data_IF_226081643495
#
_entry.id   IF_226081643495
#
_cell.length_a   1.000
_cell.length_b   1.000
_cell.length_c   1.000
_cell.angle_alpha   90.00
_cell.angle_beta   90.00
_cell.angle_gamma   90.00
#
_symmetry.space_group_name_H-M   'P 1'
#
loop_
_entity.id
_entity.type
_entity.pdbx_description
1 polymer ?
#
# COMPACT_ATOMS: atom_id res chain seq x y z
N UNK A 1 4.42 0.36 -15.70
CA UNK A 1 3.15 0.95 -15.77
C UNK A 1 2.17 1.74 -14.75
N UNK A 2 1.68 2.76 -14.68
CA UNK A 2 0.31 3.72 -13.99
C UNK A 2 -0.82 2.86 -14.44
N UNK A 3 -1.74 2.69 -13.21
CA UNK A 3 -2.66 2.32 -13.31
C UNK A 3 -3.47 3.50 -12.35
N UNK A 4 -4.87 4.36 -12.78
CA UNK A 4 -5.61 4.96 -12.03
C UNK A 4 -6.84 4.36 -11.99
N UNK A 5 -7.56 4.07 -11.01
CA UNK A 5 -9.05 3.33 -10.66
C UNK A 5 -9.79 4.40 -10.08
N UNK A 6 -10.60 4.40 -9.89
CA UNK A 6 -11.55 5.40 -9.29
C UNK A 6 -12.46 4.59 -8.50
N UNK A 7 -13.20 3.37 -9.59
CA UNK A 7 -13.31 2.34 -8.73
C UNK A 7 -13.38 1.60 -7.84
N UNK A 8 -13.48 1.22 -6.34
CA UNK A 8 -12.91 -0.07 -6.11
C UNK A 8 -12.70 -1.01 -6.62
N UNK A 9 -13.69 -1.72 -7.59
CA UNK A 9 -13.91 -2.87 -8.21
C UNK A 9 -12.44 -2.72 -9.92
N UNK A 10 -11.94 -1.45 -9.77
CA UNK A 10 -11.32 -1.48 -10.91
C UNK A 10 -9.99 -1.62 -10.47
N UNK A 11 -10.07 -1.21 -8.91
CA UNK A 11 -8.90 -0.96 -8.49
C UNK A 11 -8.24 -2.41 -8.02
N UNK A 12 -9.43 -3.03 -7.55
CA UNK A 12 -9.29 -4.39 -7.30
C UNK A 12 -9.09 -5.32 -8.10
N UNK A 13 -9.43 -5.56 -9.74
CA UNK A 13 -9.15 -5.93 -10.78
C UNK A 13 -8.06 -5.76 -11.12
N UNK A 14 -6.90 -4.20 -11.09
CA UNK A 14 -6.03 -3.89 -11.83
C UNK A 14 -4.87 -4.78 -10.40
N UNK A 15 -5.16 -5.06 -9.34
CA UNK A 15 -4.32 -5.61 -8.39
C UNK A 15 -4.12 -6.85 -8.77
N UNK A 16 -5.36 -7.82 -9.07
CA UNK A 16 -5.58 -9.28 -9.82
C UNK A 16 -4.71 -9.41 -10.79
N UNK A 17 -4.79 -8.43 -11.87
CA UNK A 17 -4.13 -8.47 -12.86
C UNK A 17 -2.37 -7.63 -13.03
N UNK A 18 -2.06 -7.46 -12.00
CA UNK A 18 -0.43 -7.01 -12.04
C UNK A 18 0.19 -7.48 -11.04
N UNK A 19 0.09 -8.11 -9.84
CA UNK A 19 0.74 -8.64 -8.72
C UNK A 19 0.80 -9.97 -9.26
N UNK A 20 1.91 -10.74 -9.02
CA UNK A 20 2.83 -11.84 -9.03
C UNK A 20 2.95 -12.37 -8.03
N UNK A 21 3.28 -13.58 -7.75
CA UNK A 21 3.39 -14.62 -6.82
C UNK A 21 4.53 -14.47 -6.14
N UNK A 22 5.75 -13.59 -6.73
CA UNK A 22 7.10 -13.26 -6.19
C UNK A 22 7.07 -11.95 -5.70
N UNK A 23 6.33 -11.23 -6.23
CA UNK A 23 6.23 -9.64 -5.84
C UNK A 23 6.34 -9.26 -4.71
N UNK A 24 7.22 -7.94 -4.32
CA UNK A 24 7.28 -7.21 -3.42
C UNK A 24 6.43 -6.18 -3.55
N UNK A 25 5.81 -5.99 -2.74
CA UNK A 25 4.55 -5.16 -2.74
C UNK A 25 4.32 -4.18 -1.64
N UNK A 26 4.59 -2.85 -2.32
CA UNK A 26 4.10 -1.88 -0.76
C UNK A 26 2.26 -1.39 -1.17
N UNK A 27 1.86 -1.06 -0.05
CA UNK A 27 0.45 -0.32 0.35
C UNK A 27 0.51 0.82 1.11
N UNK A 28 0.48 1.91 0.71
CA UNK A 28 -0.21 2.66 1.09
C UNK A 28 -1.27 3.22 1.22
N UNK A 29 -1.71 2.67 2.65
CA UNK A 29 -3.24 3.34 3.04
C UNK A 29 -3.99 1.62 3.42
N UNK A 30 -3.64 1.29 4.08
CA UNK A 30 -4.32 -0.20 4.36
C UNK A 30 -5.53 -0.17 5.18
N UNK A 31 -5.67 0.69 5.58
CA UNK A 31 -6.89 0.70 6.89
C UNK A 31 -7.23 -0.72 7.48
N UNK A 32 -8.25 -1.53 7.35
CA UNK A 32 -8.45 -2.18 8.27
C UNK A 32 -8.27 -3.90 7.11
N UNK A 33 -7.17 -3.49 6.46
CA UNK A 33 -6.40 -4.50 5.49
C UNK A 33 -7.55 -5.63 4.43
N UNK A 34 -8.59 -4.72 3.98
CA UNK A 34 -9.34 -5.19 2.81
C UNK A 34 -8.67 -5.83 1.73
N UNK A 35 -7.97 -4.59 1.19
CA UNK A 35 -6.80 -4.47 -0.04
C UNK A 35 -6.20 -4.93 0.54
N UNK A 36 -5.28 -5.18 0.97
CA UNK A 36 -3.79 -6.55 2.07
C UNK A 36 -4.46 -8.05 1.67
N UNK A 37 -5.92 -7.90 2.19
CA UNK A 37 -5.84 -9.50 2.18
C UNK A 37 -6.21 -9.75 0.76
N UNK A 38 -6.35 -9.57 -0.58
CA UNK A 38 -6.11 -9.93 -1.74
C UNK A 38 -4.68 -9.86 -2.18
N UNK A 39 -3.89 -8.81 -2.14
CA UNK A 39 -2.27 -8.44 -2.22
C UNK A 39 -1.82 -9.89 -1.36
N UNK A 40 -1.87 -9.69 -0.25
CA UNK A 40 -1.03 -11.29 0.25
C UNK A 40 -1.52 -12.63 -0.32
N UNK A 41 -2.60 -12.69 -0.80
CA UNK A 41 -3.09 -14.13 -1.66
C UNK A 41 -2.69 -14.53 -2.65
N UNK A 42 -2.37 -13.07 -3.71
CA UNK A 42 -1.89 -12.69 -4.98
C UNK A 42 -0.01 -13.35 -4.59
N UNK A 43 0.39 -12.33 -3.85
CA UNK A 43 1.88 -12.68 -3.60
C UNK A 43 2.46 -13.01 -2.59
N UNK A 44 2.10 -14.76 -2.66
CA UNK A 44 1.99 -15.50 -1.55
C UNK A 44 3.76 -16.03 -1.45
N UNK A 45 4.50 -15.75 -1.97
CA UNK A 45 5.60 -16.10 -1.56
C UNK A 45 7.25 -14.86 -2.00
N UNK A 46 6.64 -13.30 -2.59
CA UNK A 46 6.61 -12.46 -2.28
C UNK A 46 6.45 -11.42 -0.75
N UNK A 47 6.40 -10.46 -0.38
CA UNK A 47 6.35 -9.91 0.75
C UNK A 47 5.46 -8.54 0.70
N UNK A 48 4.29 -8.31 1.67
CA UNK A 48 3.54 -7.22 1.25
C UNK A 48 3.61 -5.86 2.78
N UNK A 49 4.34 -4.92 2.35
CA UNK A 49 4.51 -3.92 3.06
C UNK A 49 3.50 -2.99 3.13
N UNK A 50 2.60 -3.20 4.53
CA UNK A 50 1.44 -2.45 4.34
C UNK A 50 1.91 -0.62 5.42
N UNK A 51 1.02 0.44 4.90
CA UNK A 51 1.16 1.17 5.82
C UNK A 51 -0.06 1.82 6.22
N UNK A 52 -0.14 2.16 7.55
CA UNK A 52 -1.46 2.91 7.58
C UNK A 52 -1.39 3.88 9.11
N UNK A 53 -2.14 4.64 9.35
CA UNK A 53 -1.64 5.32 10.90
C UNK A 53 -3.10 5.74 11.73
N UNK A 54 -3.84 5.31 10.96
CA UNK A 54 -5.39 4.95 11.71
C UNK A 54 -5.44 3.89 12.66
N UNK A 55 -6.24 4.42 14.10
CA UNK A 55 -5.97 3.64 15.36
C UNK A 55 -6.49 2.61 15.53
N UNK A 56 -7.26 2.36 14.05
CA UNK A 56 -8.08 1.19 13.69
C UNK A 56 -7.34 -0.14 12.82
N UNK A 57 -6.76 0.48 12.02
CA UNK A 57 -5.38 -0.43 11.26
C UNK A 57 -5.03 -1.16 12.36
N UNK A 58 -4.08 -0.93 13.81
CA UNK A 58 -3.46 -1.52 14.10
C UNK A 58 -3.61 -2.81 14.90
N UNK A 59 -4.98 -2.79 15.12
CA UNK A 59 -5.40 -4.37 15.93
C UNK A 59 -5.61 -4.64 14.60
N UNK A 60 -6.45 -4.57 13.65
CA UNK A 60 -7.16 -5.18 12.39
C UNK A 60 -5.38 -5.68 11.76
N UNK A 61 -4.93 -5.67 11.11
CA UNK A 61 -3.94 -5.70 10.66
C UNK A 61 -2.69 -6.52 11.62
N UNK A 62 -2.89 -6.05 13.12
CA UNK A 62 -2.06 -7.53 13.48
C UNK A 62 -2.40 -8.77 13.45
N UNK A 63 -3.63 -8.74 13.50
CA UNK A 63 -4.63 -10.00 13.11
C UNK A 63 -4.59 -10.32 11.83
N UNK A 64 -4.51 -9.92 11.06
CA UNK A 64 -3.40 -10.26 9.76
C UNK A 64 -2.56 -10.75 9.46
N UNK A 65 -1.62 -9.91 10.06
CA UNK A 65 -0.30 -10.58 9.87
C UNK A 65 -0.01 -11.87 10.88
N UNK A 66 -0.87 -12.31 11.54
CA UNK A 66 -0.69 -13.68 12.42
C UNK A 66 -1.44 -14.89 10.96
N UNK A 67 -2.51 -14.31 10.46
CA UNK A 67 -3.21 -15.24 8.87
C UNK A 67 -1.89 -15.29 8.18
N UNK A 68 -1.68 -14.23 7.75
CA UNK A 68 -0.66 -14.13 6.50
C UNK A 68 0.59 -13.82 6.81
N UNK A 69 1.49 -14.69 6.72
CA UNK A 69 3.38 -14.44 7.35
C UNK A 69 3.64 -13.87 6.09
N UNK A 70 3.17 -13.24 4.92
CA UNK A 70 3.91 -12.41 4.12
C UNK A 70 3.31 -11.13 4.04
N UNK A 71 3.02 -10.82 5.26
CA UNK A 71 2.76 -9.34 5.61
C UNK A 71 3.35 -8.65 6.48
N UNK A 72 3.77 -7.37 6.31
CA UNK A 72 4.40 -6.73 7.19
C UNK A 72 4.05 -5.37 7.61
N UNK A 73 3.47 -5.17 8.49
CA UNK A 73 2.99 -4.09 8.69
C UNK A 73 3.34 -2.76 9.90
N UNK A 74 3.03 -2.02 9.36
CA UNK A 74 4.04 -0.55 10.11
C UNK A 74 2.46 0.39 10.40
N UNK A 75 2.92 1.10 11.64
CA UNK A 75 2.06 2.10 11.78
C UNK A 75 2.70 3.27 11.12
N UNK A 76 2.63 4.58 10.33
CA UNK A 76 3.38 5.30 9.47
C UNK A 76 2.32 6.22 9.06
N UNK A 77 2.50 7.46 9.15
CA UNK A 77 2.06 8.66 8.36
C UNK A 77 2.63 7.95 6.88
N UNK A 78 1.23 7.76 5.87
CA UNK A 78 1.53 7.57 4.24
C UNK A 78 2.07 9.24 3.48
N UNK A 79 1.73 10.25 4.41
CA UNK A 79 1.70 11.26 3.72
C UNK A 79 3.43 12.08 3.80
N UNK A 80 3.94 11.61 4.69
CA UNK A 80 5.56 11.80 5.36
C UNK A 80 6.23 11.05 3.76
N UNK A 81 6.89 11.90 3.36
CA UNK A 81 7.86 11.62 1.99
C UNK A 81 9.03 10.47 3.01
N UNK A 82 9.27 10.51 4.11
CA UNK A 82 10.37 9.87 4.88
C UNK A 82 10.00 8.24 4.93
N UNK A 83 8.75 8.15 5.09
CA UNK A 83 7.95 6.96 5.40
C UNK A 83 8.58 5.71 3.75
N UNK A 84 8.16 6.71 2.51
CA UNK A 84 8.63 6.37 1.18
C UNK A 84 9.63 6.02 0.85
N UNK A 85 11.24 6.55 1.56
CA UNK A 85 12.26 6.82 1.33
C UNK A 85 12.55 5.49 1.92
N UNK A 86 12.40 5.72 3.37
CA UNK A 86 12.84 4.62 4.31
C UNK A 86 12.55 3.42 3.39
N UNK A 87 11.24 2.63 3.49
CA UNK A 87 10.74 1.55 2.21
C UNK A 87 11.88 1.34 1.34
N UNK A 88 12.26 2.69 0.55
CA UNK A 88 13.06 2.78 -0.47
C UNK A 88 14.45 1.93 -0.66
N UNK A 89 14.74 2.60 0.67
CA UNK A 89 16.58 2.60 1.17
C UNK A 89 16.55 0.96 1.79
N UNK A 90 15.90 0.02 1.99
CA UNK A 90 15.72 -1.11 2.74
C UNK A 90 16.88 -2.20 1.77
N UNK A 91 16.89 -2.08 0.49
CA UNK A 91 17.93 -2.60 -0.41
C UNK A 91 16.65 -4.02 -0.94
N UNK A 92 15.67 -3.43 -0.75
CA UNK A 92 14.26 -4.88 -1.29
C UNK A 92 13.81 -4.40 -2.42
N UNK A 93 13.90 -4.94 -3.54
CA UNK A 93 13.47 -4.71 -4.86
C UNK A 93 11.81 -4.56 -4.40
N UNK A 94 11.55 -3.62 -4.69
CA UNK A 94 9.63 -3.16 -4.98
C UNK A 94 9.23 -3.23 -6.23
N UNK A 95 8.31 -4.06 -6.71
CA UNK A 95 8.11 -4.36 -7.81
C UNK A 95 6.50 -3.92 -7.99
N UNK A 96 5.95 -3.72 -6.73
CA UNK A 96 4.49 -3.10 -7.15
C UNK A 96 3.93 -2.00 -5.57
N UNK A 97 3.62 -0.60 -6.85
CA UNK A 97 3.20 0.22 -5.40
C UNK A 97 1.60 0.29 -5.60
N UNK A 98 0.75 -0.04 -4.13
CA UNK A 98 -0.39 0.18 -3.68
C UNK A 98 -1.05 1.46 -3.76
N UNK A 99 -1.78 2.08 -4.18
CA UNK A 99 -2.30 3.90 -2.84
C UNK A 99 -3.20 4.01 -2.77
N UNK A 100 -4.31 3.53 -1.53
CA UNK A 100 -5.00 3.06 -1.47
C UNK A 100 -5.61 4.56 -0.28
N UNK A 101 -5.27 5.58 -0.96
CA UNK A 101 -5.40 7.22 0.75
C UNK A 101 -7.12 7.45 0.34
N UNK A 102 -7.49 7.79 1.83
CA UNK A 102 -8.47 8.33 1.44
C UNK A 102 -8.05 9.79 2.14
N UNK A 103 -9.81 10.30 1.66
CA UNK A 103 -9.53 11.74 2.10
C UNK A 103 -9.47 13.07 0.48
N UNK A 104 -9.44 12.84 -0.32
CA UNK A 104 -9.37 13.51 -1.51
C UNK A 104 -10.80 12.63 -2.04
N UNK A 105 -11.08 13.96 -3.59
CA UNK A 105 -12.52 14.15 -3.81
C UNK A 105 -12.04 13.02 -4.94
N UNK A 106 -10.93 12.67 -5.32
CA UNK A 106 -10.37 11.99 -6.50
C UNK A 106 -8.94 11.38 -6.41
N UNK A 107 -8.49 9.99 -6.57
CA UNK A 107 -7.16 9.42 -6.76
C UNK A 107 -6.20 10.62 -6.99
N UNK A 108 -5.89 11.05 -8.21
CA UNK A 108 -5.30 12.16 -8.24
C UNK A 108 -4.41 12.72 -7.45
N UNK A 109 -5.36 13.19 -6.46
CA UNK A 109 -4.68 14.29 -5.35
C UNK A 109 -4.12 13.80 -4.38
N UNK A 110 -3.97 12.38 -4.21
CA UNK A 110 -2.33 11.59 -3.96
C UNK A 110 -1.33 12.34 -4.60
N UNK A 111 -1.29 12.50 -5.80
CA UNK A 111 -0.13 13.17 -6.60
C UNK A 111 0.20 14.43 -5.84
N UNK A 112 -1.05 15.11 -5.99
CA UNK A 112 -0.86 16.86 -5.42
C UNK A 112 0.13 16.40 -4.24
N UNK A 113 -0.22 15.34 -3.24
CA UNK A 113 0.35 15.61 -1.46
C UNK A 113 2.33 15.60 -1.30
N UNK A 114 2.59 14.51 -3.01
CA UNK A 114 3.89 14.41 -3.18
C UNK A 114 4.66 15.32 -4.06
N UNK A 115 3.70 15.73 -4.59
CA UNK A 115 4.21 16.75 -5.96
C UNK A 115 4.26 18.67 -5.49
N UNK A 116 3.39 19.08 -4.62
CA UNK A 116 3.55 20.53 -3.60
C UNK A 116 4.87 20.52 -2.75
N UNK A 117 5.14 19.99 -2.39
CA UNK A 117 6.36 20.11 -1.67
C UNK A 117 7.61 20.97 -2.04
N UNK A 118 7.65 21.91 -3.01
CA UNK A 118 8.96 22.53 -3.44
C UNK A 118 8.62 23.73 -2.71
N UNK A 119 8.93 24.45 -1.71
CA UNK A 119 9.23 25.67 -1.78
C UNK A 119 10.54 25.58 -1.22
N UNK A 120 11.48 26.28 -1.88
CA UNK A 120 12.77 26.57 -1.39
C UNK A 120 13.22 27.10 -0.08
#
# INVERSE_FOLDING_TARGET
MIKISYERSDYQQDMIDNIKLLDNVVELGCHIGTSTKIISNLAQDGSVYAYDNSPESIQAMNKLNIEYKNIIFKKADVRDKQVIYDQASKDDKIDVLCVDLGGGYHPDTVFKVFSCGHQY
#
